data_IF_489813131037
#
_entry.id   IF_489813131037
#
_cell.length_a   1.000
_cell.length_b   1.000
_cell.length_c   1.000
_cell.angle_alpha   90.00
_cell.angle_beta   90.00
_cell.angle_gamma   90.00
#
_symmetry.space_group_name_H-M   'P 1'
#
loop_
_entity.id
_entity.type
_entity.pdbx_description
1 polymer ?
#
# COMPACT_ATOMS: atom_id res chain seq x y z
N UNK A 1 -21.00 0.96 6.57
CA UNK A 1 -21.05 1.83 5.08
C UNK A 1 -21.96 1.42 3.85
N UNK A 2 -23.17 0.72 3.99
CA UNK A 2 -23.87 0.18 3.19
C UNK A 2 -24.89 1.22 3.02
N UNK A 3 -25.22 2.20 4.09
CA UNK A 3 -26.08 3.27 4.25
C UNK A 3 -25.74 4.36 3.54
N UNK A 4 -24.69 4.77 3.30
CA UNK A 4 -24.03 5.59 2.37
C UNK A 4 -23.97 5.26 1.27
N UNK A 5 -23.44 3.85 0.82
CA UNK A 5 -23.35 3.69 -0.38
C UNK A 5 -25.34 3.01 -1.00
N UNK A 6 -26.08 2.98 -0.18
CA UNK A 6 -27.77 2.99 -0.06
C UNK A 6 -28.13 4.46 -0.53
N UNK A 7 -27.66 5.24 0.21
CA UNK A 7 -28.04 7.26 -0.29
C UNK A 7 -27.11 7.01 -2.16
N UNK A 8 -26.03 7.34 -2.06
CA UNK A 8 -25.67 7.03 -3.23
C UNK A 8 -26.20 7.06 -4.58
N UNK A 9 -26.81 5.31 -4.46
CA UNK A 9 -27.09 4.36 -5.31
C UNK A 9 -28.60 5.03 -5.38
N UNK A 10 -29.36 5.50 -4.47
CA UNK A 10 -30.72 6.39 -5.18
C UNK A 10 -30.58 7.38 -5.35
N UNK A 11 -29.74 8.13 -5.48
CA UNK A 11 -29.15 9.74 -6.29
C UNK A 11 -28.96 8.85 -7.70
N UNK A 12 -28.32 7.98 -7.73
CA UNK A 12 -27.69 7.38 -9.15
C UNK A 12 -29.01 6.50 -10.30
N UNK A 13 -29.49 6.04 -9.53
CA UNK A 13 -30.38 5.15 -9.78
C UNK A 13 -31.85 5.95 -10.07
N UNK A 14 -31.92 6.98 -9.76
CA UNK A 14 -32.73 8.33 -10.45
C UNK A 14 -32.79 9.26 -10.96
N UNK A 15 -32.85 9.41 -12.17
CA UNK A 15 -32.69 10.46 -13.21
C UNK A 15 -32.95 11.67 -12.77
N UNK A 16 -34.42 12.02 -12.04
CA UNK A 16 -34.70 13.17 -11.25
C UNK A 16 -34.42 13.85 -9.95
N UNK A 17 -33.76 12.89 -9.45
CA UNK A 17 -33.53 12.87 -7.86
C UNK A 17 -32.22 13.53 -8.37
N UNK A 18 -31.27 12.52 -8.89
CA UNK A 18 -29.84 13.22 -9.77
C UNK A 18 -29.91 14.79 -9.99
N UNK A 19 -30.81 15.52 -10.74
CA UNK A 19 -30.75 16.58 -11.33
C UNK A 19 -31.27 17.74 -10.21
N UNK A 20 -32.48 17.15 -8.97
CA UNK A 20 -32.96 17.44 -7.81
C UNK A 20 -31.38 18.30 -7.31
N UNK A 21 -30.39 17.26 -7.13
CA UNK A 21 -29.24 17.16 -6.11
C UNK A 21 -28.44 18.03 -6.41
N UNK A 22 -28.29 17.67 -8.04
CA UNK A 22 -27.13 19.22 -8.80
C UNK A 22 -27.99 20.74 -8.40
N UNK A 23 -28.85 20.74 -8.60
CA UNK A 23 -29.85 22.06 -7.92
C UNK A 23 -30.24 22.64 -6.67
N UNK A 24 -29.60 21.65 -5.73
CA UNK A 24 -29.54 21.77 -4.47
C UNK A 24 -28.26 22.29 -3.82
N UNK A 25 -27.19 21.63 -4.73
CA UNK A 25 -25.74 22.11 -4.34
C UNK A 25 -25.86 23.71 -4.70
N UNK A 26 -26.51 23.54 -6.40
CA UNK A 26 -26.07 25.00 -7.07
C UNK A 26 -26.51 25.79 -6.10
N UNK A 27 -27.91 25.49 -5.57
CA UNK A 27 -28.29 27.11 -4.83
C UNK A 27 -28.23 27.54 -3.80
N UNK A 28 -26.83 26.60 -3.22
CA UNK A 28 -26.28 26.86 -1.90
C UNK A 28 -24.50 27.46 -1.89
N UNK A 29 -24.63 27.34 -3.66
CA UNK A 29 -23.22 28.03 -4.11
C UNK A 29 -22.31 26.53 -3.74
N UNK A 30 -22.41 25.49 -3.84
CA UNK A 30 -21.80 23.96 -3.77
C UNK A 30 -21.55 23.44 -4.82
N UNK A 31 -19.95 23.44 -4.91
CA UNK A 31 -19.83 22.88 -6.10
C UNK A 31 -20.32 21.58 -6.65
N UNK A 32 -20.82 20.79 -7.53
CA UNK A 32 -21.39 19.72 -7.89
C UNK A 32 -19.63 18.93 -8.32
N UNK A 33 -19.77 17.48 -7.86
CA UNK A 33 -18.84 16.78 -7.86
C UNK A 33 -19.79 15.17 -8.28
N UNK A 34 -19.51 14.62 -9.42
CA UNK A 34 -20.30 13.47 -9.68
C UNK A 34 -19.46 12.14 -8.90
N UNK A 35 -20.47 11.66 -8.17
CA UNK A 35 -19.98 10.64 -7.05
C UNK A 35 -19.09 9.42 -7.79
N UNK A 36 -17.83 8.60 -7.41
CA UNK A 36 -16.81 7.25 -8.38
C UNK A 36 -17.94 6.77 -8.11
N UNK A 37 -17.44 6.18 -9.53
CA UNK A 37 -18.10 4.39 -9.51
C UNK A 37 -17.69 3.89 -7.70
N UNK A 38 -17.75 2.75 -7.65
CA UNK A 38 -17.48 2.21 -6.33
C UNK A 38 -17.47 0.58 -7.17
N UNK A 39 -16.33 -0.27 -6.62
CA UNK A 39 -16.29 -1.70 -6.67
C UNK A 39 -15.97 -2.10 -5.35
N UNK A 40 -17.21 -3.16 -5.07
CA UNK A 40 -16.76 -4.16 -4.26
C UNK A 40 -15.54 -4.38 -4.04
N UNK A 41 -14.86 -5.04 -4.77
CA UNK A 41 -13.69 -5.39 -4.98
C UNK A 41 -12.34 -4.94 -4.66
N UNK A 42 -12.55 -3.18 -5.05
CA UNK A 42 -11.72 -2.47 -4.78
C UNK A 42 -11.86 -1.45 -3.64
N UNK A 43 -10.63 -0.91 -2.57
CA UNK A 43 -11.16 -0.40 -1.35
C UNK A 43 -10.42 0.90 -2.43
N UNK A 44 -9.81 0.88 -3.05
CA UNK A 44 -9.54 2.32 -3.50
C UNK A 44 -10.60 2.84 -4.20
N UNK A 45 -11.13 2.50 -5.11
CA UNK A 45 -12.66 2.84 -5.38
C UNK A 45 -13.51 3.11 -4.16
N UNK A 46 -13.68 2.48 -3.28
CA UNK A 46 -14.41 2.84 -1.97
C UNK A 46 -13.53 4.22 -1.23
N UNK A 47 -12.48 4.48 -1.44
CA UNK A 47 -12.00 5.84 -0.95
C UNK A 47 -12.50 6.49 -1.22
N UNK A 48 -12.31 6.74 -3.00
CA UNK A 48 -12.56 8.03 -3.46
C UNK A 48 -14.51 8.41 -3.45
N UNK A 49 -15.03 7.66 -3.49
CA UNK A 49 -16.01 7.51 -3.06
C UNK A 49 -16.38 8.22 -1.80
N UNK A 50 -16.05 7.42 -0.76
CA UNK A 50 -16.19 8.29 0.52
C UNK A 50 -15.67 9.14 0.51
N UNK A 51 -14.35 10.02 0.13
CA UNK A 51 -14.14 11.82 -0.21
C UNK A 51 -14.75 12.31 -0.74
N UNK A 52 -15.41 11.81 -1.57
CA UNK A 52 -16.69 12.63 -2.44
C UNK A 52 -17.91 12.90 -1.46
N UNK A 53 -18.46 11.68 -0.54
CA UNK A 53 -19.38 12.21 -0.12
C UNK A 53 -19.23 12.64 1.57
N UNK A 54 -17.85 12.52 2.18
CA UNK A 54 -17.71 13.18 3.08
C UNK A 54 -17.33 15.07 2.38
N UNK A 55 -17.43 15.02 2.02
CA UNK A 55 -17.00 16.27 0.98
C UNK A 55 -18.69 17.37 1.16
N UNK A 56 -19.58 16.12 0.85
CA UNK A 56 -20.99 17.01 1.47
C UNK A 56 -21.61 16.77 2.43
N UNK A 57 -20.89 16.11 3.43
CA UNK A 57 -21.61 15.78 5.00
C UNK A 57 -22.82 16.71 5.72
N UNK A 58 -22.82 17.55 5.44
CA UNK A 58 -24.04 18.11 5.70
C UNK A 58 -25.14 18.20 5.06
N UNK A 59 -24.77 18.08 3.82
CA UNK A 59 -25.93 18.52 2.20
C UNK A 59 -26.53 17.27 2.04
N UNK A 60 -25.55 16.02 2.38
CA UNK A 60 -26.17 14.94 1.54
C UNK A 60 -27.35 14.07 2.49
N UNK A 61 -27.31 13.81 4.00
CA UNK A 61 -28.14 13.42 4.44
C UNK A 61 -29.45 14.34 4.19
N UNK A 62 -29.10 15.45 4.53
CA UNK A 62 -30.53 16.28 4.56
C UNK A 62 -31.41 16.46 3.87
N UNK A 63 -30.16 16.31 2.10
CA UNK A 63 -31.06 16.39 0.72
C UNK A 63 -31.70 14.60 0.95
N UNK A 64 -31.22 13.90 1.17
CA UNK A 64 -31.92 12.30 1.04
C UNK A 64 -33.09 12.02 2.14
N UNK A 65 -32.91 13.05 3.45
CA UNK A 65 -33.94 13.47 3.85
C UNK A 65 -35.24 13.94 3.60
N UNK A 66 -35.19 15.12 3.10
CA UNK A 66 -35.96 15.96 2.26
C UNK A 66 -36.59 14.95 0.96
N UNK A 67 -35.64 14.64 0.40
CA UNK A 67 -36.30 14.21 -1.11
C UNK A 67 -36.63 12.71 -1.46
N UNK A 68 -36.37 12.02 -0.62
CA UNK A 68 -36.26 10.65 -0.89
C UNK A 68 -36.35 9.81 0.09
N UNK A 69 -36.70 10.73 1.67
CA UNK A 69 -37.02 9.79 2.99
C UNK A 69 -36.43 8.90 3.16
N UNK A 70 -35.15 9.23 2.85
CA UNK A 70 -33.81 8.13 3.43
C UNK A 70 -33.21 9.13 4.40
N UNK A 71 -33.08 8.07 5.45
CA UNK A 71 -32.00 8.87 6.27
C UNK A 71 -30.71 8.59 6.85
N UNK A 72 -30.01 9.23 7.03
CA UNK A 72 -28.22 8.91 7.21
C UNK A 72 -28.28 9.70 8.50
N UNK A 73 -27.60 9.18 9.31
CA UNK A 73 -27.28 9.54 10.99
C UNK A 73 -26.05 10.15 10.89
N UNK A 74 -25.81 10.80 11.79
CA UNK A 74 -24.44 11.39 12.29
C UNK A 74 -23.45 10.30 12.53
N UNK A 75 -23.85 9.16 13.24
CA UNK A 75 -23.11 8.01 13.60
C UNK A 75 -22.55 7.31 12.38
N UNK A 76 -22.89 7.50 11.34
CA UNK A 76 -23.19 6.96 10.16
C UNK A 76 -21.85 7.78 8.99
N UNK A 77 -22.08 8.67 8.98
CA UNK A 77 -21.02 10.05 8.88
C UNK A 77 -20.14 9.69 9.49
N UNK A 78 -19.87 9.48 11.05
CA UNK A 78 -18.87 9.38 11.66
C UNK A 78 -17.57 8.12 11.26
N UNK A 79 -18.65 7.40 11.28
CA UNK A 79 -18.16 5.66 10.50
C UNK A 79 -17.72 6.00 9.40
N UNK A 80 -18.29 6.61 8.40
CA UNK A 80 -17.74 6.60 7.22
C UNK A 80 -15.99 7.70 7.08
N UNK A 81 -15.98 8.68 7.99
CA UNK A 81 -14.67 9.70 8.07
C UNK A 81 -14.03 9.00 8.95
N UNK A 82 -14.29 8.07 9.64
CA UNK A 82 -13.38 6.69 9.98
C UNK A 82 -12.31 6.20 9.13
N UNK A 83 -13.39 5.41 8.89
CA UNK A 83 -13.19 4.17 7.11
C UNK A 83 -12.22 5.27 6.73
N UNK A 84 -12.65 6.43 6.33
CA UNK A 84 -12.07 7.14 4.73
C UNK A 84 -10.28 7.56 5.31
N UNK A 85 -10.45 7.97 6.28
CA UNK A 85 -8.98 7.98 7.47
C UNK A 85 -8.13 6.57 7.20
N UNK A 86 -8.40 5.59 7.42
CA UNK A 86 -8.00 4.40 7.66
C UNK A 86 -7.41 4.20 5.88
N UNK A 87 -8.54 4.09 5.11
CA UNK A 87 -8.18 4.26 3.42
C UNK A 87 -7.54 4.60 2.48
N UNK A 88 -7.37 6.15 3.26
CA UNK A 88 -5.85 7.19 2.52
C UNK A 88 -5.22 6.47 2.72
N UNK A 89 -4.47 5.71 3.15
CA UNK A 89 -3.26 5.12 3.30
C UNK A 89 -2.61 4.43 2.19
N UNK A 90 -3.60 3.31 2.52
CA UNK A 90 -3.54 2.29 1.07
C UNK A 90 -3.51 2.85 -0.22
N UNK A 91 -4.28 4.11 -0.32
CA UNK A 91 -4.58 5.20 -1.69
C UNK A 91 -3.24 5.42 -1.98
N UNK A 92 -2.54 6.12 -0.90
CA UNK A 92 -1.66 6.79 -1.05
C UNK A 92 -0.28 5.92 -1.58
N UNK A 93 -0.65 4.73 -0.94
CA UNK A 93 0.38 3.64 -1.06
C UNK A 93 0.56 3.09 -2.56
N UNK A 94 -0.87 2.95 -2.77
CA UNK A 94 -1.28 2.08 -4.45
C UNK A 94 -1.08 3.08 -5.44
N UNK A 95 -1.12 4.37 -5.49
CA UNK A 95 -0.82 5.62 -5.91
C UNK A 95 0.58 5.51 -6.08
N UNK A 96 1.01 5.55 -5.25
CA UNK A 96 2.76 5.65 -5.11
C UNK A 96 3.45 4.33 -6.11
N UNK A 97 2.78 3.30 -6.12
CA UNK A 97 3.08 1.86 -7.06
C UNK A 97 2.45 2.05 -8.46
N UNK A 98 1.79 2.57 -8.54
CA UNK A 98 0.75 2.96 -10.24
C UNK A 98 1.40 3.70 -10.69
N UNK A 99 2.54 4.70 -10.70
CA UNK A 99 3.47 5.46 -11.48
C UNK A 99 4.11 4.46 -12.31
N UNK A 100 3.87 4.84 -13.55
CA UNK A 100 4.37 3.89 -14.82
C UNK A 100 5.97 4.53 -15.28
N UNK A 101 6.78 4.66 -15.72
CA UNK A 101 8.07 4.38 -15.85
C UNK A 101 8.84 5.51 -15.15
N UNK A 102 9.02 4.99 -13.82
CA UNK A 102 9.46 5.50 -12.21
C UNK A 102 9.70 4.44 -11.89
N UNK A 103 10.82 3.68 -11.16
CA UNK A 103 11.24 2.97 -10.40
C UNK A 103 10.35 2.86 -9.40
N UNK A 104 9.39 1.99 -9.02
CA UNK A 104 9.04 1.92 -7.61
C UNK A 104 8.72 0.91 -6.38
N UNK A 105 9.98 -0.09 -6.89
CA UNK A 105 10.48 -1.11 -6.01
C UNK A 105 11.08 -0.43 -4.30
N UNK A 106 11.85 0.71 -4.93
CA UNK A 106 12.48 1.56 -4.04
C UNK A 106 11.61 2.20 -2.87
N UNK A 107 10.07 2.69 -3.38
CA UNK A 107 9.51 3.13 -2.37
C UNK A 107 8.20 1.99 -1.76
N UNK A 108 8.98 1.02 -1.70
CA UNK A 108 8.01 -0.41 -1.29
C UNK A 108 8.21 -0.32 0.44
N UNK A 109 9.69 -0.11 0.50
CA UNK A 109 9.81 -0.42 2.11
C UNK A 109 8.96 0.92 2.73
N UNK A 110 9.56 2.39 2.58
CA UNK A 110 8.72 3.11 3.35
C UNK A 110 7.18 3.47 3.23
N UNK A 111 6.54 2.76 2.50
CA UNK A 111 4.89 2.65 2.37
C UNK A 111 4.93 1.34 3.22
N UNK A 112 5.30 0.57 2.98
CA UNK A 112 5.06 -0.45 4.00
C UNK A 112 5.41 -0.31 5.28
N UNK A 113 5.78 0.45 5.73
CA UNK A 113 6.63 1.23 7.17
C UNK A 113 5.23 2.25 7.49
N UNK A 114 4.89 2.96 6.31
CA UNK A 114 3.60 4.01 7.02
C UNK A 114 2.55 3.33 6.87
N UNK A 115 2.13 2.09 6.20
CA UNK A 115 0.93 0.96 6.45
C UNK A 115 1.22 0.90 7.97
N UNK A 116 2.10 -0.04 8.29
CA UNK A 116 2.35 -0.68 9.40
C UNK A 116 2.23 -0.08 10.69
N UNK A 117 2.46 1.72 10.48
CA UNK A 117 2.34 2.62 11.88
C UNK A 117 0.62 2.79 11.39
N UNK A 118 0.13 2.78 10.32
CA UNK A 118 -1.39 2.84 10.56
C UNK A 118 -1.97 2.18 10.37
N UNK A 119 -1.85 0.74 10.66
CA UNK A 119 -2.46 -0.63 11.26
C UNK A 119 -2.12 -0.74 12.81
N UNK A 120 -0.97 0.00 13.45
CA UNK A 120 -0.89 0.29 14.84
C UNK A 120 -1.88 1.43 14.92
N UNK A 121 -2.06 2.54 14.76
CA UNK A 121 -3.18 3.49 15.21
C UNK A 121 -5.01 3.12 15.40
N UNK A 122 -5.13 1.91 14.15
CA UNK A 122 -6.22 1.62 13.92
C UNK A 122 -6.66 0.35 14.98
N UNK A 123 -5.65 -0.28 15.40
CA UNK A 123 -5.91 -1.25 16.06
C UNK A 123 -6.88 -1.61 17.30
N UNK A 124 -6.88 -0.68 17.74
CA UNK A 124 -7.83 0.03 19.14
C UNK A 124 -9.05 0.87 19.24
N UNK A 125 -9.56 0.95 17.59
CA UNK A 125 -10.42 1.99 17.33
C UNK A 125 -11.74 0.97 17.12
N UNK A 126 -12.32 0.87 17.97
CA UNK A 126 -13.36 0.02 18.43
C UNK A 126 -14.23 -0.13 17.45
N UNK A 127 -14.46 0.72 16.03
CA UNK A 127 -15.39 0.77 14.81
C UNK A 127 -14.59 0.53 13.81
N UNK A 128 -13.39 0.41 13.77
CA UNK A 128 -12.78 0.12 12.24
C UNK A 128 -11.61 -1.14 12.84
N UNK A 129 -11.16 -1.83 13.79
CA UNK A 129 -10.75 -3.17 14.02
C UNK A 129 -10.91 -3.75 13.01
N UNK A 130 -12.03 -4.85 13.15
CA UNK A 130 -12.50 -5.75 12.34
C UNK A 130 -11.88 -5.34 10.65
N UNK A 131 -12.45 -4.41 10.47
CA UNK A 131 -12.03 -3.80 8.97
C UNK A 131 -10.59 -4.25 8.79
N UNK A 132 -9.68 -3.15 9.60
CA UNK A 132 -8.00 -2.99 9.79
C UNK A 132 -7.43 -4.66 10.18
N UNK A 133 -7.95 -5.67 10.67
CA UNK A 133 -7.67 -6.77 11.02
C UNK A 133 -7.68 -7.30 9.94
N UNK A 134 -8.92 -7.59 9.08
CA UNK A 134 -8.76 -8.41 7.69
C UNK A 134 -8.07 -8.01 6.66
N UNK A 135 -7.92 -6.01 6.41
CA UNK A 135 -6.58 -5.86 5.78
C UNK A 135 -5.58 -6.13 6.44
N UNK A 136 -4.73 -6.16 7.58
CA UNK A 136 -3.77 -6.53 8.09
C UNK A 136 -3.17 -8.05 7.43
N UNK A 137 -4.58 -9.01 7.46
CA UNK A 137 -4.28 -10.25 7.20
C UNK A 137 -4.35 -10.28 5.78
N UNK A 138 -5.08 -9.48 4.85
CA UNK A 138 -4.50 -9.37 3.51
C UNK A 138 -3.46 -9.37 2.82
N UNK A 139 -2.76 -8.21 3.76
CA UNK A 139 -1.35 -7.75 3.17
C UNK A 139 -0.52 -8.52 4.46
N UNK A 140 -0.70 -9.05 5.40
CA UNK A 140 0.20 -10.11 5.61
C UNK A 140 0.65 -11.78 4.88
N UNK A 141 -0.44 -11.74 3.90
CA UNK A 141 -0.49 -12.76 3.45
C UNK A 141 1.18 -12.38 2.27
N UNK A 142 1.21 -11.63 1.88
CA UNK A 142 2.13 -11.67 1.06
C UNK A 142 3.34 -10.93 1.53
N UNK A 143 2.97 -10.01 2.78
CA UNK A 143 4.38 -9.29 3.16
C UNK A 143 5.07 -9.56 4.58
N UNK A 144 4.33 -10.61 4.82
CA UNK A 144 5.03 -10.62 6.50
C UNK A 144 6.19 -10.99 6.24
N UNK A 145 7.28 -11.64 5.17
CA UNK A 145 8.32 -11.50 5.00
C UNK A 145 8.58 -10.65 3.91
N UNK A 146 9.31 -9.51 3.63
CA UNK A 146 9.78 -8.58 2.78
C UNK A 146 10.23 -9.27 1.79
N UNK A 147 10.01 -9.14 0.38
CA UNK A 147 10.65 -9.91 -0.37
C UNK A 147 12.43 -9.08 -0.13
N UNK A 148 13.29 -9.59 -0.78
CA UNK A 148 14.77 -9.00 -0.81
C UNK A 148 14.45 -7.92 -1.77
N UNK A 149 14.31 -8.21 -3.07
CA UNK A 149 14.33 -7.35 -3.90
C UNK A 149 13.82 -5.79 -3.85
N UNK A 150 12.84 -5.37 -2.67
CA UNK A 150 12.80 -4.59 -2.40
C UNK A 150 13.78 -3.86 -1.04
N UNK A 151 14.36 -4.43 -0.58
CA UNK A 151 15.51 -4.10 0.55
C UNK A 151 16.39 -3.84 -0.38
N UNK A 152 17.11 -4.43 -1.14
CA UNK A 152 18.40 -4.45 -2.53
C UNK A 152 17.63 -2.67 -3.22
N UNK A 153 16.14 -2.78 -3.75
CA UNK A 153 15.62 -1.37 -4.40
C UNK A 153 15.94 -0.07 -3.53
N UNK A 154 15.68 -0.32 -1.87
CA UNK A 154 16.16 1.13 -0.93
C UNK A 154 17.04 1.23 -1.12
N UNK A 155 18.36 0.21 -0.91
CA UNK A 155 19.39 0.24 -0.73
C UNK A 155 19.88 1.12 -2.08
N UNK A 156 19.65 1.01 -3.23
CA UNK A 156 20.32 1.34 -4.37
C UNK A 156 19.50 3.19 -4.81
N UNK A 157 18.45 3.05 -4.01
CA UNK A 157 18.39 4.71 -4.14
C UNK A 157 18.57 5.91 -3.29
N UNK A 158 19.60 6.82 -3.50
CA UNK A 158 20.54 7.92 -2.96
C UNK A 158 19.81 8.39 -1.75
N UNK A 159 18.25 8.59 -2.31
CA UNK A 159 17.44 9.22 -0.95
C UNK A 159 17.62 8.65 0.39
N UNK A 160 17.80 7.09 0.58
CA UNK A 160 17.47 6.46 1.34
C UNK A 160 19.53 6.26 1.34
N UNK A 161 19.63 6.09 3.31
CA UNK A 161 20.59 5.35 3.53
C UNK A 161 20.48 3.70 3.86
N UNK A 162 21.20 3.21 3.92
CA UNK A 162 21.78 1.86 4.29
C UNK A 162 21.49 1.32 5.97
N UNK A 163 22.06 2.31 6.74
CA UNK A 163 21.55 2.02 8.09
C UNK A 163 20.32 2.47 8.40
N UNK A 164 19.62 2.92 7.44
CA UNK A 164 17.47 3.33 8.16
C UNK A 164 16.87 1.63 7.63
N UNK A 165 17.60 0.81 6.70
CA UNK A 165 16.94 -0.58 6.62
C UNK A 165 16.70 -1.66 7.46
N UNK A 166 17.51 -1.47 8.54
CA UNK A 166 17.43 -2.03 9.14
C UNK A 166 16.51 -1.80 10.54
N UNK A 167 16.19 -0.24 10.66
CA UNK A 167 15.11 0.39 11.32
C UNK A 167 13.64 0.22 10.99
N UNK A 168 13.49 0.26 9.37
CA UNK A 168 12.96 0.22 9.10
C UNK A 168 12.21 -1.33 9.31
N UNK A 169 13.13 -2.33 8.61
CA UNK A 169 12.63 -3.41 9.09
C UNK A 169 12.30 -3.71 10.44
N UNK A 170 12.89 -3.23 11.67
CA UNK A 170 12.14 -3.25 13.04
C UNK A 170 11.36 -2.82 13.27
N UNK A 171 10.82 -1.43 12.76
CA UNK A 171 9.69 -0.39 13.29
C UNK A 171 8.57 -1.41 12.36
N UNK A 172 8.81 -2.19 11.31
CA UNK A 172 7.88 -2.97 10.30
C UNK A 172 7.23 -4.04 11.20
N UNK A 173 7.92 -4.82 11.50
CA UNK A 173 7.98 -5.98 12.39
C UNK A 173 7.00 -5.29 13.77
N UNK A 174 7.99 -4.72 14.29
CA UNK A 174 7.13 -4.32 15.99
C UNK A 174 5.50 -3.67 16.24
N UNK A 175 5.24 -2.92 15.11
CA UNK A 175 4.23 -2.46 14.36
C UNK A 175 2.99 -3.50 14.45
N UNK A 176 3.58 -4.25 13.30
CA UNK A 176 2.59 -5.63 12.86
C UNK A 176 2.35 -6.78 14.05
N UNK A 177 3.36 -6.87 14.52
CA UNK A 177 2.98 -8.00 15.04
C UNK A 177 3.38 -7.87 17.11
N UNK A 178 4.15 -6.11 17.06
CA UNK A 178 4.28 -6.10 18.79
C UNK A 178 5.71 -6.55 19.56
N UNK A 179 5.48 -7.99 19.03
CA UNK A 179 6.84 -8.68 19.19
C UNK A 179 7.61 -9.02 17.66
N UNK A 180 8.65 -9.63 18.04
CA UNK A 180 9.27 -10.10 16.67
C UNK A 180 9.30 -11.59 16.68
N UNK A 181 8.36 -11.94 15.74
CA UNK A 181 7.26 -13.39 15.66
C UNK A 181 8.31 -14.48 15.17
N UNK A 182 8.73 -15.25 16.58
CA UNK A 182 9.38 -16.41 16.78
C UNK A 182 8.42 -17.95 16.30
N UNK A 183 8.66 -17.93 14.56
CA UNK A 183 8.30 -19.01 14.14
C UNK A 183 9.17 -20.26 13.92
N UNK A 184 8.72 -21.66 14.43
CA UNK A 184 9.50 -22.64 14.71
C UNK A 184 10.39 -23.12 13.60
N UNK A 185 9.89 -22.85 12.33
CA UNK A 185 10.92 -23.38 10.88
C UNK A 185 11.26 -21.50 10.16
N UNK A 186 11.02 -20.51 10.56
CA UNK A 186 11.33 -19.34 10.26
C UNK A 186 11.56 -18.20 10.97
N UNK A 187 12.22 -17.70 12.13
CA UNK A 187 12.10 -16.70 12.74
C UNK A 187 12.13 -15.65 12.10
N UNK A 188 11.19 -14.42 12.29
CA UNK A 188 11.41 -13.01 11.84
C UNK A 188 12.14 -12.44 12.62
N UNK A 189 13.63 -12.31 12.09
CA UNK A 189 14.50 -11.34 12.80
C UNK A 189 15.04 -9.90 11.73
N UNK A 190 14.60 -8.77 12.38
CA UNK A 190 15.02 -7.66 11.24
C UNK A 190 16.52 -7.42 10.89
N UNK A 191 17.32 -8.02 12.25
CA UNK A 191 18.71 -7.86 11.90
C UNK A 191 19.39 -9.02 10.61
N UNK A 192 19.13 -9.95 10.69
CA UNK A 192 18.85 -11.67 9.70
C UNK A 192 18.49 -10.82 8.33
N UNK A 193 17.21 -10.35 8.36
CA UNK A 193 17.02 -9.81 7.24
C UNK A 193 17.56 -8.62 6.59
N UNK A 194 17.88 -7.73 7.46
CA UNK A 194 19.11 -6.91 6.63
C UNK A 194 20.17 -7.29 6.35
N UNK A 195 21.06 -8.20 6.95
CA UNK A 195 22.26 -8.98 6.85
C UNK A 195 21.86 -9.97 5.22
N UNK A 196 20.99 -10.37 5.29
CA UNK A 196 20.64 -11.14 4.11
C UNK A 196 21.10 -10.28 3.31
N UNK A 197 19.88 -9.42 3.01
CA UNK A 197 19.41 -8.12 1.84
C UNK A 197 21.04 -7.65 1.60
N UNK A 198 21.66 -7.23 2.76
CA UNK A 198 23.11 -6.64 2.61
C UNK A 198 24.00 -7.62 1.62
N UNK A 199 24.17 -8.83 2.32
CA UNK A 199 24.98 -10.38 1.29
C UNK A 199 24.40 -10.33 0.53
N UNK A 200 23.25 -10.11 -0.31
CA UNK A 200 22.82 -10.37 -1.86
C UNK A 200 23.09 -9.18 -3.17
N UNK A 201 23.22 -7.82 -1.79
CA UNK A 201 23.46 -6.42 -2.73
C UNK A 201 25.18 -6.44 -2.73
N UNK A 202 25.82 -7.17 -2.06
CA UNK A 202 26.90 -6.80 -1.86
C UNK A 202 27.89 -7.65 -3.25
N UNK A 203 26.91 -8.90 -3.19
CA UNK A 203 27.10 -10.27 -3.97
C UNK A 203 26.91 -9.64 -5.65
N UNK A 204 25.89 -9.39 -5.74
CA UNK A 204 25.28 -8.40 -7.01
C UNK A 204 26.20 -7.42 -7.51
N UNK A 205 26.44 -6.47 -6.46
CA UNK A 205 27.66 -5.44 -6.74
C UNK A 205 28.84 -5.47 -7.20
N UNK A 206 29.73 -6.78 -6.66
CA UNK A 206 30.76 -7.83 -7.02
C UNK A 206 30.60 -7.96 -8.27
N UNK A 207 29.44 -8.54 -8.83
CA UNK A 207 29.24 -9.65 -10.00
C UNK A 207 28.82 -8.14 -10.97
N UNK A 208 28.48 -7.26 -10.78
CA UNK A 208 28.73 -6.00 -11.42
C UNK A 208 29.99 -5.54 -12.00
N UNK A 209 30.76 -5.12 -10.83
CA UNK A 209 31.99 -4.46 -10.65
C UNK A 209 33.26 -6.37 -12.18
N UNK A 210 32.08 -6.82 -11.83
CA UNK A 210 33.76 -8.24 -12.38
C UNK A 210 33.30 -7.79 -13.95
N UNK A 211 31.99 -8.07 -14.52
CA UNK A 211 31.44 -7.42 -15.77
C UNK A 211 31.90 -6.07 -16.30
N UNK A 212 32.11 -5.32 -15.62
CA UNK A 212 32.17 -3.69 -16.17
C UNK A 212 33.50 -3.19 -15.65
N UNK A 213 34.30 -3.91 -14.48
CA UNK A 213 35.48 -3.27 -14.22
C UNK A 213 36.85 -2.58 -15.39
N UNK A 214 36.32 -3.93 -16.57
CA UNK A 214 37.38 -3.27 -17.67
C UNK A 214 36.54 -2.71 -18.79
N UNK A 215 35.15 -2.11 -18.94
CA UNK A 215 34.52 -1.89 -19.53
C UNK A 215 34.88 -0.10 -19.75
N UNK A 216 35.00 0.14 -21.21
CA UNK A 216 34.87 1.85 -21.46
C UNK A 216 33.77 2.65 -20.89
N UNK A 217 33.65 3.60 -20.61
CA UNK A 217 32.20 4.70 -20.39
C UNK A 217 31.41 4.08 -21.14
N UNK A 218 30.33 3.72 -20.72
CA UNK A 218 28.97 3.80 -21.51
C UNK A 218 28.64 4.91 -22.59
N UNK A 219 28.74 4.66 -23.53
CA UNK A 219 28.43 5.14 -25.16
C UNK A 219 26.88 6.07 -24.87
N UNK A 220 26.58 7.22 -24.87
CA UNK A 220 24.93 7.82 -24.75
C UNK A 220 23.92 7.35 -25.49
N UNK A 221 23.10 6.87 -24.45
CA UNK A 221 21.86 5.45 -24.97
C UNK A 221 22.10 5.62 -26.45
N UNK A 222 21.51 4.82 -27.24
CA UNK A 222 21.09 4.38 -28.63
C UNK A 222 20.12 2.19 -27.63
N UNK A 223 19.34 2.31 -27.51
CA UNK A 223 19.05 1.63 -27.25
C UNK A 223 18.59 0.27 -27.88
N UNK A 224 19.13 -1.06 -27.65
CA UNK A 224 18.28 -2.30 -27.79
C UNK A 224 19.92 -3.27 -27.02
N UNK A 225 20.17 -4.00 -26.82
CA UNK A 225 20.47 -5.20 -26.81
C UNK A 225 19.80 -6.30 -25.70
N UNK A 226 19.61 -7.41 -25.89
CA UNK A 226 19.57 -8.36 -25.45
C UNK A 226 20.34 -9.24 -24.43
N UNK A 227 20.87 -8.47 -24.12
CA UNK A 227 21.57 -8.94 -22.76
C UNK A 227 21.47 -9.65 -21.48
N UNK A 228 22.13 -11.20 -21.52
CA UNK A 228 21.36 -11.60 -20.26
C UNK A 228 21.81 -11.26 -19.12
N UNK A 229 20.67 -11.14 -18.25
CA UNK A 229 19.64 -10.51 -16.98
C UNK A 229 20.81 -11.11 -15.75
N UNK A 230 21.42 -10.17 -15.84
CA UNK A 230 22.61 -10.37 -14.20
C UNK A 230 22.25 -10.17 -13.27
N UNK A 231 20.76 -10.25 -13.16
CA UNK A 231 19.54 -10.27 -12.07
C UNK A 231 19.35 -11.63 -11.81
N UNK A 232 19.00 -11.99 -13.23
CA UNK A 232 18.68 -13.71 -13.14
C UNK A 232 19.63 -14.67 -12.71
N UNK A 233 21.23 -14.26 -12.58
CA UNK A 233 21.97 -15.45 -12.94
C UNK A 233 22.29 -15.10 -11.12
N UNK A 234 22.77 -14.04 -11.11
CA UNK A 234 23.03 -13.53 -9.39
C UNK A 234 22.12 -14.50 -8.43
N UNK A 235 20.81 -13.67 -8.85
CA UNK A 235 19.80 -14.12 -7.71
C UNK A 235 19.36 -15.47 -8.05
N UNK A 236 19.39 -16.03 -9.09
CA UNK A 236 18.62 -17.56 -9.23
C UNK A 236 19.61 -18.61 -8.64
N UNK A 237 21.28 -18.00 -8.13
CA UNK A 237 22.13 -19.07 -7.21
C UNK A 237 22.79 -18.95 -6.39
N UNK A 238 21.75 -17.28 -5.90
CA UNK A 238 22.05 -16.85 -4.51
C UNK A 238 21.20 -17.09 -3.30
N UNK A 239 19.17 -17.31 -4.37
CA UNK A 239 18.28 -18.04 -3.51
C UNK A 239 18.51 -19.95 -3.69
N UNK A 240 18.86 -20.43 -4.28
CA UNK A 240 19.59 -21.83 -4.12
C UNK A 240 20.34 -22.03 -2.71
N UNK A 241 21.31 -21.07 -2.76
CA UNK A 241 22.76 -21.15 -1.96
C UNK A 241 21.72 -21.13 -0.77
N UNK A 242 20.99 -20.26 0.06
CA UNK A 242 19.79 -19.65 0.91
C UNK A 242 19.19 -21.08 1.35
N UNK A 243 18.50 -21.26 0.36
CA UNK A 243 18.01 -22.88 0.61
C UNK A 243 18.72 -24.45 0.72
N UNK A 244 20.07 -23.94 0.43
CA UNK A 244 20.66 -25.02 0.94
C UNK A 244 21.58 -25.25 2.15
N UNK A 245 22.05 -23.87 2.52
CA UNK A 245 22.00 -23.56 4.43
C UNK A 245 21.48 -24.15 4.89
N UNK A 246 19.91 -23.48 4.75
CA UNK A 246 19.09 -24.09 5.85
C UNK A 246 18.23 -25.63 5.76
N UNK A 247 18.81 -26.30 4.58
CA UNK A 247 18.73 -28.20 4.64
C UNK A 247 20.09 -28.61 5.18
N UNK A 248 21.31 -27.79 5.56
CA UNK A 248 22.55 -28.93 6.09
C UNK A 248 22.76 -28.39 7.64
N UNK A 249 21.92 -27.73 8.18
CA UNK A 249 21.68 -27.16 9.69
C UNK A 249 20.17 -28.65 10.70
N UNK A 250 19.71 -29.40 9.95
CA UNK A 250 19.10 -30.60 10.24
C UNK A 250 19.56 -31.74 10.20
N UNK A 251 21.13 -32.23 10.01
CA UNK A 251 21.39 -33.34 10.35
C UNK A 251 22.42 -33.67 10.98
#
# INVERSE_FOLDING_TARGET
>A
MEVIKGGVRRIWGNGQLRLKWQSYLTGRGVRYVAFPKDLSIRWNSTYKLLKVVLRYKEHFPAFLKEHDNYIINAAEIDTCEKICNVLIYFFNATETFSHVYKPTANQFIPQAVNLADAFKEFQNAVFVHYFCDYMKEKFLKYYAHIPHIYGIAFILDPRYRLANLEDCFNFYYLAFFGEFPMYEDNPIDPKTEYNEVSTLFYALFNEFRAQYSNAPPPPSRTSSSKGKSIFKSAFGNLMKKTKTTHVTEQS
#
